data_IF_956941709776
#
_entry.id   IF_956941709776
#
_cell.length_a   1.000
_cell.length_b   1.000
_cell.length_c   1.000
_cell.angle_alpha   90.00
_cell.angle_beta   90.00
_cell.angle_gamma   90.00
#
_symmetry.space_group_name_H-M   'P 1'
#
loop_
_entity.id
_entity.type
_entity.pdbx_description
1 polymer ?
#
# COMPACT_ATOMS: atom_id res chain seq x y z
N UNK A 1 -17.57 35.43 -13.07
CA UNK A 1 -16.78 34.91 -12.34
C UNK A 1 -17.02 33.15 -13.26
N UNK A 2 -17.89 32.14 -11.57
CA UNK A 2 -17.28 30.84 -12.33
C UNK A 2 -17.29 30.17 -13.39
N UNK A 3 -18.47 30.73 -14.24
CA UNK A 3 -18.93 30.33 -15.70
C UNK A 3 -18.21 30.46 -16.59
N UNK A 4 -17.18 31.71 -16.65
CA UNK A 4 -16.63 32.50 -17.22
C UNK A 4 -15.34 31.65 -17.43
N UNK A 5 -14.76 31.45 -16.01
CA UNK A 5 -13.57 30.57 -16.16
C UNK A 5 -13.95 29.27 -16.67
N UNK A 6 -14.60 28.28 -16.83
CA UNK A 6 -15.27 27.29 -17.17
C UNK A 6 -14.90 27.31 -18.59
N UNK A 7 -15.37 28.00 -19.19
CA UNK A 7 -14.82 28.47 -21.03
C UNK A 7 -13.67 28.81 -21.18
N UNK A 8 -12.75 29.63 -20.38
CA UNK A 8 -11.64 29.63 -20.87
C UNK A 8 -10.65 28.07 -19.97
N UNK A 9 -10.88 27.23 -19.70
CA UNK A 9 -10.55 26.20 -19.27
C UNK A 9 -9.74 26.50 -18.08
N UNK A 10 -10.01 26.97 -16.99
CA UNK A 10 -9.27 27.32 -16.13
C UNK A 10 -9.98 26.16 -15.04
N UNK A 11 -8.92 25.64 -14.13
CA UNK A 11 -9.25 24.48 -13.59
C UNK A 11 -10.69 24.51 -12.33
N UNK A 12 -11.19 23.32 -11.96
CA UNK A 12 -12.35 23.10 -10.62
C UNK A 12 -11.73 23.60 -9.38
N UNK A 13 -10.99 23.74 -9.13
CA UNK A 13 -10.31 23.56 -7.54
C UNK A 13 -10.96 24.87 -6.50
N UNK A 14 -11.55 26.25 -7.22
CA UNK A 14 -12.22 26.89 -6.34
C UNK A 14 -13.16 27.01 -6.20
N UNK A 15 -13.83 25.58 -6.78
CA UNK A 15 -15.70 25.44 -6.53
C UNK A 15 -15.85 24.92 -5.36
N UNK A 16 -17.06 25.07 -4.59
CA UNK A 16 -17.21 24.54 -3.31
C UNK A 16 -17.76 23.34 -3.73
N UNK A 17 -17.81 22.04 -2.62
CA UNK A 17 -18.16 20.72 -2.63
C UNK A 17 -19.24 20.78 -2.74
N UNK A 18 -20.30 21.55 -2.18
CA UNK A 18 -21.85 21.82 -2.31
C UNK A 18 -22.29 22.06 -3.95
N UNK A 19 -21.24 22.47 -4.45
CA UNK A 19 -21.73 22.42 -6.30
C UNK A 19 -21.17 20.95 -6.61
N UNK A 20 -20.05 20.70 -6.52
CA UNK A 20 -19.34 19.42 -7.73
C UNK A 20 -20.14 18.10 -7.34
N UNK A 21 -21.66 18.02 -6.37
CA UNK A 21 -22.25 16.85 -6.30
C UNK A 21 -23.18 17.08 -7.24
N UNK A 22 -23.45 18.11 -8.32
CA UNK A 22 -24.61 18.26 -9.14
C UNK A 22 -24.28 18.62 -10.81
N UNK A 23 -22.94 17.91 -11.06
CA UNK A 23 -22.81 17.82 -12.46
C UNK A 23 -22.90 16.33 -13.02
N UNK A 24 -23.84 16.55 -14.48
CA UNK A 24 -24.24 15.54 -15.35
C UNK A 24 -23.28 15.45 -16.54
N UNK A 25 -22.66 14.93 -17.36
CA UNK A 25 -21.70 14.81 -18.71
C UNK A 25 -22.62 13.90 -19.36
N UNK A 26 -22.99 14.27 -20.74
CA UNK A 26 -24.43 13.97 -21.71
C UNK A 26 -23.05 13.98 -22.99
N UNK A 27 -22.77 12.30 -23.61
CA UNK A 27 -22.35 12.50 -24.70
C UNK A 27 -22.73 11.82 -25.91
N UNK A 28 -22.80 12.98 -26.93
CA UNK A 28 -23.31 12.59 -28.13
C UNK A 28 -22.52 11.79 -28.95
N UNK A 29 -23.30 11.23 -30.27
CA UNK A 29 -22.67 9.87 -30.88
C UNK A 29 -21.67 10.14 -31.44
N UNK A 30 -21.27 11.59 -32.21
CA UNK A 30 -20.09 11.40 -32.83
C UNK A 30 -18.29 12.03 -31.75
N UNK A 31 -19.11 11.66 -30.24
CA UNK A 31 -17.23 12.17 -29.80
C UNK A 31 -17.45 13.52 -28.59
N UNK A 32 -18.65 13.61 -28.75
CA UNK A 32 -18.95 15.42 -28.45
C UNK A 32 -19.13 15.04 -26.52
N UNK A 33 -18.61 15.59 -25.98
CA UNK A 33 -18.95 15.35 -24.21
C UNK A 33 -19.73 17.30 -23.97
N UNK A 34 -21.07 16.86 -23.33
CA UNK A 34 -21.70 18.12 -22.94
C UNK A 34 -21.89 17.99 -21.70
N UNK A 35 -21.51 19.21 -20.72
CA UNK A 35 -21.51 19.51 -18.97
C UNK A 35 -22.55 20.20 -19.08
N UNK A 36 -23.35 19.54 -17.60
CA UNK A 36 -24.89 20.36 -17.61
C UNK A 36 -24.28 20.10 -16.36
N UNK A 37 -25.13 21.81 -15.55
CA UNK A 37 -25.04 21.59 -14.35
C UNK A 37 -26.90 21.56 -13.59
N UNK A 38 -27.38 21.01 -12.44
CA UNK A 38 -28.70 20.73 -12.47
C UNK A 38 -29.45 20.15 -13.16
N UNK A 39 -28.99 19.21 -14.05
CA UNK A 39 -29.62 18.36 -14.70
C UNK A 39 -30.49 19.13 -15.88
N UNK A 40 -30.51 20.04 -15.96
CA UNK A 40 -30.91 21.28 -16.67
C UNK A 40 -30.16 22.24 -17.88
N UNK A 41 -29.18 23.31 -16.69
CA UNK A 41 -28.69 24.26 -17.60
C UNK A 41 -27.25 23.63 -18.60
N UNK A 42 -27.01 23.80 -19.76
CA UNK A 42 -25.78 23.45 -19.92
C UNK A 42 -24.67 24.17 -19.65
N UNK A 43 -23.69 23.88 -19.30
CA UNK A 43 -22.56 24.77 -18.76
C UNK A 43 -21.16 24.38 -20.18
N UNK A 44 -21.15 24.07 -20.71
CA UNK A 44 -20.00 23.51 -21.82
C UNK A 44 -19.68 22.66 -22.67
N UNK A 45 -18.95 22.12 -23.51
CA UNK A 45 -19.05 21.13 -24.83
C UNK A 45 -17.78 21.15 -25.38
N UNK A 46 -17.42 19.87 -25.46
CA UNK A 46 -15.75 19.77 -26.06
C UNK A 46 -16.02 18.79 -26.88
N UNK A 47 -14.98 18.43 -27.78
CA UNK A 47 -15.42 17.54 -29.05
C UNK A 47 -13.79 17.19 -29.83
N UNK A 48 -13.21 15.50 -29.59
CA UNK A 48 -12.32 15.22 -30.21
C UNK A 48 -12.58 15.17 -31.75
N UNK A 49 -11.82 14.73 -32.73
CA UNK A 49 -11.30 14.19 -34.16
C UNK A 49 -11.27 13.06 -34.66
N UNK A 50 -10.99 12.33 -33.63
CA UNK A 50 -10.75 10.30 -33.74
C UNK A 50 -11.63 9.86 -33.58
N UNK A 51 -11.90 8.65 -33.67
CA UNK A 51 -12.56 7.34 -33.36
C UNK A 51 -12.85 7.13 -31.87
N UNK A 52 -13.13 7.56 -31.40
CA UNK A 52 -13.47 7.01 -29.70
C UNK A 52 -14.60 6.28 -29.53
N UNK A 53 -13.88 5.15 -28.57
CA UNK A 53 -15.64 4.06 -28.55
C UNK A 53 -14.77 4.50 -26.56
N UNK A 54 -16.45 4.31 -25.93
CA UNK A 54 -16.61 4.36 -24.52
C UNK A 54 -16.94 2.71 -24.10
N UNK A 55 -16.32 2.21 -23.02
CA UNK A 55 -17.26 0.95 -22.31
C UNK A 55 -17.88 0.95 -21.06
N UNK A 56 -18.66 1.50 -20.97
CA UNK A 56 -20.09 1.28 -20.36
C UNK A 56 -19.86 2.37 -19.00
N UNK A 57 -21.00 2.05 -18.23
CA UNK A 57 -20.77 3.31 -17.03
C UNK A 57 -21.54 2.41 -15.78
N UNK A 58 -20.66 2.68 -14.59
CA UNK A 58 -21.16 1.49 -13.07
C UNK A 58 -21.05 3.02 -12.80
N UNK A 59 -22.02 3.30 -11.41
CA UNK A 59 -21.72 3.41 -9.93
C UNK A 59 -21.18 5.39 -10.51
N UNK A 60 -21.36 5.86 -11.03
CA UNK A 60 -20.47 7.12 -11.16
C UNK A 60 -19.31 7.56 -11.42
N UNK A 61 -18.45 6.35 -12.33
CA UNK A 61 -17.12 6.08 -13.06
C UNK A 61 -17.69 6.21 -14.35
N UNK A 62 -16.51 6.58 -14.82
CA UNK A 62 -16.44 6.88 -16.46
C UNK A 62 -15.08 6.01 -16.82
N UNK A 63 -15.12 5.31 -17.90
CA UNK A 63 -13.75 4.76 -18.21
C UNK A 63 -13.63 5.15 -20.26
N UNK A 64 -12.51 6.06 -20.61
CA UNK A 64 -12.01 6.03 -22.03
C UNK A 64 -10.56 5.43 -22.17
N UNK A 65 -10.84 5.20 -23.45
CA UNK A 65 -9.53 4.53 -24.36
C UNK A 65 -9.24 5.97 -26.09
N UNK A 66 -7.91 6.27 -25.44
CA UNK A 66 -7.44 7.11 -26.96
C UNK A 66 -6.75 6.62 -27.26
N UNK A 67 -6.78 6.43 -28.55
CA UNK A 67 -5.44 6.15 -29.64
C UNK A 67 -4.83 4.32 -29.62
N UNK A 68 -4.74 3.67 -28.93
CA UNK A 68 -4.56 2.09 -27.86
C UNK A 68 -4.36 2.80 -26.53
N UNK A 69 -4.26 3.83 -25.99
CA UNK A 69 -3.14 3.70 -24.34
C UNK A 69 -4.52 3.77 -23.76
N UNK A 70 -4.59 3.37 -22.49
CA UNK A 70 -5.60 3.20 -21.35
C UNK A 70 -5.15 4.60 -20.56
N UNK A 71 -5.69 5.98 -20.69
CA UNK A 71 -5.72 6.15 -19.95
C UNK A 71 -6.31 6.27 -18.65
N UNK A 72 -5.78 6.56 -17.26
CA UNK A 72 -6.03 6.39 -15.83
C UNK A 72 -7.56 6.37 -15.48
N UNK A 73 -8.22 5.94 -14.69
CA UNK A 73 -9.58 7.02 -13.73
C UNK A 73 -8.47 7.84 -12.68
N UNK A 74 -9.24 9.03 -13.37
CA UNK A 74 -8.83 9.98 -12.47
C UNK A 74 -10.36 10.66 -11.44
N UNK A 75 -10.43 10.41 -10.52
CA UNK A 75 -11.68 11.72 -9.93
C UNK A 75 -11.08 13.00 -9.75
N UNK A 76 -12.57 13.52 -9.97
CA UNK A 76 -12.73 15.28 -10.48
C UNK A 76 -12.23 15.81 -8.73
N UNK A 77 -10.91 16.28 -9.05
CA UNK A 77 -10.24 17.01 -7.75
C UNK A 77 -8.77 16.06 -7.97
N UNK A 78 -8.04 15.49 -8.86
CA UNK A 78 -7.03 15.75 -9.01
C UNK A 78 -6.55 16.05 -10.20
N UNK A 79 -6.38 17.27 -10.82
CA UNK A 79 -5.44 17.68 -11.48
C UNK A 79 -4.56 18.84 -10.70
N UNK A 80 -3.20 18.52 -10.68
CA UNK A 80 -2.46 19.74 -9.95
C UNK A 80 -0.72 18.94 -10.66
N UNK A 81 -0.20 20.22 -10.85
CA UNK A 81 0.88 20.30 -11.05
C UNK A 81 2.30 20.96 -10.52
N UNK A 82 3.22 20.13 -9.77
CA UNK A 82 4.70 20.84 -9.56
C UNK A 82 4.79 21.61 -7.76
N UNK A 83 4.84 20.31 -6.67
CA UNK A 83 5.99 20.81 -5.89
C UNK A 83 5.07 22.04 -5.34
N UNK A 84 5.18 22.12 -3.79
CA UNK A 84 5.16 22.80 -2.20
C UNK A 84 4.75 22.89 -0.98
N UNK A 85 5.40 22.16 -0.34
CA UNK A 85 5.09 22.67 1.45
C UNK A 85 5.57 23.71 1.96
N UNK A 86 4.97 24.25 2.69
CA UNK A 86 5.02 23.75 4.10
C UNK A 86 4.31 23.44 5.43
N UNK A 87 3.96 23.61 6.18
CA UNK A 87 3.17 23.02 7.17
C UNK A 87 3.22 24.01 8.82
N UNK A 88 2.61 24.49 9.90
CA UNK A 88 2.54 24.09 11.28
C UNK A 88 2.75 26.30 11.43
N UNK A 89 1.97 26.21 12.63
CA UNK A 89 1.02 26.24 13.82
C UNK A 89 0.49 27.43 13.81
N UNK A 90 -0.61 27.55 15.06
CA UNK A 90 -0.91 26.94 16.47
C UNK A 90 -2.01 28.20 16.87
N UNK A 91 -2.60 27.81 17.74
CA UNK A 91 -2.98 28.51 18.31
C UNK A 91 -3.72 27.74 20.24
N UNK A 92 -3.11 28.00 21.28
CA UNK A 92 -3.49 28.33 22.38
C UNK A 92 -4.15 27.29 23.34
N UNK A 93 -3.67 27.27 24.78
CA UNK A 93 -3.27 26.27 25.41
C UNK A 93 -3.93 27.06 27.16
N UNK A 94 -3.97 26.90 28.37
CA UNK A 94 -4.28 25.56 29.02
C UNK A 94 -5.92 25.69 29.81
N UNK A 95 -5.79 25.69 31.18
CA UNK A 95 -5.21 24.85 32.33
C UNK A 95 -5.31 23.31 32.10
N UNK A 96 -4.44 22.70 32.96
CA UNK A 96 -4.24 22.31 34.36
C UNK A 96 -4.80 22.05 35.47
N UNK A 97 -5.14 21.26 36.21
CA UNK A 97 -5.14 20.20 37.37
C UNK A 97 -4.92 18.94 37.79
N UNK A 98 -4.37 18.53 38.92
CA UNK A 98 -3.34 17.46 39.10
C UNK A 98 -3.40 16.98 40.64
N UNK A 99 -3.30 15.44 40.65
CA UNK A 99 -3.37 14.72 41.42
C UNK A 99 -2.43 13.13 41.17
N UNK A 100 -1.34 12.77 42.04
CA UNK A 100 -1.47 11.21 41.99
C UNK A 100 -0.53 11.19 43.72
N UNK A 101 -0.52 9.37 44.39
CA UNK A 101 -0.64 7.92 43.59
C UNK A 101 -1.30 7.70 44.46
N UNK A 102 -1.66 6.30 44.33
CA UNK A 102 -1.01 4.99 44.73
C UNK A 102 -1.00 4.03 44.19
N UNK A 103 -0.15 3.15 44.45
CA UNK A 103 -0.07 1.49 44.62
C UNK A 103 0.16 0.51 45.12
N UNK A 104 0.46 -0.51 45.71
CA UNK A 104 -0.21 -1.83 44.92
C UNK A 104 -1.14 -2.69 45.62
N UNK A 105 -1.28 -3.65 44.69
CA UNK A 105 -1.23 -4.67 44.87
C UNK A 105 -1.98 -6.12 43.91
N UNK A 106 -1.40 -7.10 43.83
CA UNK A 106 -1.27 -7.55 42.74
C UNK A 106 -2.55 -9.04 43.36
N UNK A 107 -3.19 -9.42 41.80
CA UNK A 107 -4.45 -10.29 41.44
C UNK A 107 -4.46 -10.62 39.81
N UNK A 108 -4.82 -11.56 39.49
CA UNK A 108 -4.36 -11.76 38.23
C UNK A 108 -5.79 -11.23 37.65
N UNK A 109 -5.78 -10.50 36.62
CA UNK A 109 -7.06 -9.85 35.95
C UNK A 109 -7.60 -11.35 34.94
N UNK A 110 -9.22 -11.45 35.17
CA UNK A 110 -9.00 -12.21 33.81
C UNK A 110 -9.58 -11.49 32.29
N UNK A 111 -9.36 -12.17 31.01
CA UNK A 111 -9.39 -11.67 29.80
C UNK A 111 -10.13 -10.63 29.90
N UNK A 112 -10.57 -9.45 29.78
CA UNK A 112 -11.57 -8.57 29.39
C UNK A 112 -12.27 -9.03 28.42
N UNK A 113 -13.89 -8.69 28.27
CA UNK A 113 -13.93 -9.03 26.70
C UNK A 113 -13.77 -7.55 26.28
N UNK A 114 -13.10 -7.87 24.66
CA UNK A 114 -12.47 -6.84 24.15
C UNK A 114 -13.61 -6.10 23.53
N UNK A 115 -13.66 -4.33 23.64
CA UNK A 115 -14.43 -3.50 23.49
C UNK A 115 -14.93 -3.76 21.90
N UNK A 116 -16.63 -3.58 21.65
CA UNK A 116 -17.17 -3.49 20.23
C UNK A 116 -16.08 -3.19 19.45
N UNK A 117 -16.08 -3.71 18.22
CA UNK A 117 -14.94 -3.31 16.87
C UNK A 117 -14.95 -1.64 16.45
N UNK A 118 -13.77 -0.97 16.73
CA UNK A 118 -14.18 0.13 15.97
C UNK A 118 -14.20 0.17 14.38
N UNK A 119 -15.23 1.17 14.10
CA UNK A 119 -15.42 1.60 13.08
C UNK A 119 -14.87 1.15 11.17
N UNK A 120 -14.85 -0.31 11.57
CA UNK A 120 -14.72 -1.50 10.12
C UNK A 120 -16.07 -1.71 9.59
N UNK A 121 -15.69 -0.91 8.17
CA UNK A 121 -17.22 -1.43 7.04
C UNK A 121 -16.55 -2.97 6.61
N UNK A 122 -17.19 -3.82 6.34
CA UNK A 122 -17.38 -5.19 6.14
C UNK A 122 -18.54 -5.56 5.21
N UNK A 123 -18.11 -6.31 4.42
CA UNK A 123 -19.53 -7.42 3.57
C UNK A 123 -19.29 -8.83 3.70
N UNK A 124 -20.37 -9.49 3.92
CA UNK A 124 -20.90 -10.64 3.98
C UNK A 124 -21.15 -11.39 2.17
N UNK A 125 -20.41 -12.43 2.35
CA UNK A 125 -20.66 -12.86 0.99
C UNK A 125 -20.20 -14.74 1.46
N UNK A 126 -21.23 -15.34 1.10
CA UNK A 126 -20.89 -17.23 0.96
C UNK A 126 -21.07 -17.62 2.31
N UNK A 127 -21.30 -16.72 3.31
CA UNK A 127 -21.40 -17.19 4.56
C UNK A 127 -20.12 -16.37 5.21
N UNK A 128 -19.21 -15.97 4.89
CA UNK A 128 -18.14 -14.93 5.05
C UNK A 128 -17.99 -14.05 5.10
N UNK A 129 -16.89 -13.16 5.90
CA UNK A 129 -16.72 -11.98 6.18
C UNK A 129 -15.31 -11.19 5.65
N UNK A 130 -15.71 -10.52 5.01
CA UNK A 130 -14.43 -9.68 4.39
C UNK A 130 -14.33 -8.15 5.02
N UNK A 131 -13.46 -7.47 5.67
CA UNK A 131 -13.19 -6.40 5.79
C UNK A 131 -13.17 -5.03 4.49
N UNK A 132 -13.91 -4.44 4.38
CA UNK A 132 -13.46 -3.25 3.43
C UNK A 132 -13.29 -1.96 3.54
N UNK A 133 -13.33 -1.80 4.64
CA UNK A 133 -13.00 0.01 5.09
C UNK A 133 -13.08 0.17 6.63
N UNK A 134 -12.42 1.52 6.87
CA UNK A 134 -11.41 1.76 8.13
C UNK A 134 -11.52 3.25 8.25
N UNK A 135 -13.53 3.01 9.12
CA UNK A 135 -14.06 4.55 9.25
C UNK A 135 -12.98 5.21 10.01
N UNK A 136 -13.53 6.82 9.88
CA UNK A 136 -12.59 8.23 10.45
C UNK A 136 -10.77 7.53 10.66
N UNK A 137 -9.86 6.25 9.84
CA UNK A 137 -8.64 6.07 10.22
C UNK A 137 -8.67 6.24 11.60
N UNK A 138 -8.83 4.72 11.42
CA UNK A 138 -8.57 4.15 12.90
C UNK A 138 -6.97 4.28 13.57
N UNK A 139 -7.32 5.04 14.86
CA UNK A 139 -5.50 5.04 15.33
C UNK A 139 -5.69 4.34 16.81
N UNK A 140 -4.05 4.39 17.15
CA UNK A 140 -3.66 3.63 17.87
C UNK A 140 -3.47 2.02 17.17
N UNK A 141 -4.13 1.10 18.69
CA UNK A 141 -4.33 -0.57 18.00
C UNK A 141 -5.30 -0.92 17.66
N UNK A 142 -5.75 -2.04 17.20
CA UNK A 142 -6.51 -2.57 16.71
C UNK A 142 -6.74 -3.82 16.50
N UNK A 143 -7.88 -4.67 16.96
CA UNK A 143 -7.76 -6.23 16.42
C UNK A 143 -9.16 -6.22 16.12
N UNK A 144 -8.81 -6.90 15.12
CA UNK A 144 -9.95 -7.18 14.35
C UNK A 144 -10.80 -8.36 14.82
N UNK A 145 -11.92 -8.74 14.88
CA UNK A 145 -12.66 -9.84 15.82
C UNK A 145 -12.76 -10.88 14.43
N UNK A 146 -12.22 -12.50 14.99
CA UNK A 146 -12.87 -13.42 14.32
C UNK A 146 -13.64 -13.48 13.79
N UNK A 147 -14.79 -13.50 14.71
CA UNK A 147 -16.23 -12.74 13.91
C UNK A 147 -17.35 -11.96 13.78
N UNK A 148 -17.71 -11.68 13.25
CA UNK A 148 -18.84 -10.61 12.89
C UNK A 148 -20.28 -11.00 12.50
N UNK A 149 -21.20 -11.05 13.02
CA UNK A 149 -22.71 -11.56 13.15
C UNK A 149 -22.27 -13.04 13.01
N UNK A 150 -21.60 -13.59 13.82
CA UNK A 150 -21.17 -15.16 13.89
C UNK A 150 -20.92 -15.81 12.71
N UNK A 151 -20.61 -14.78 11.67
CA UNK A 151 -19.62 -15.46 10.47
C UNK A 151 -18.37 -15.44 10.73
N UNK A 152 -17.20 -16.05 10.02
CA UNK A 152 -16.17 -15.82 10.14
C UNK A 152 -15.53 -14.78 9.67
N UNK A 153 -14.45 -13.84 10.26
CA UNK A 153 -14.05 -13.08 9.17
C UNK A 153 -12.61 -13.65 8.36
N UNK A 154 -12.42 -13.91 7.25
CA UNK A 154 -11.94 -14.47 5.89
C UNK A 154 -10.80 -13.55 5.16
N UNK A 155 -10.94 -12.56 5.21
CA UNK A 155 -10.64 -11.37 4.27
C UNK A 155 -10.48 -9.93 4.72
N UNK A 156 -9.02 -9.63 4.68
CA UNK A 156 -9.04 -8.39 4.26
C UNK A 156 -8.95 -7.80 2.84
N UNK A 157 -9.69 -7.14 2.62
CA UNK A 157 -10.05 -6.33 1.14
C UNK A 157 -9.38 -5.16 0.44
N UNK A 158 -9.48 -5.09 -0.50
CA UNK A 158 -8.52 -4.04 -1.16
C UNK A 158 -8.94 -2.80 -0.39
N UNK A 159 -7.78 -2.22 -0.33
CA UNK A 159 -7.45 -0.94 0.19
C UNK A 159 -8.19 -0.59 1.61
N UNK A 160 -8.64 -1.78 2.85
CA UNK A 160 -9.56 -1.67 3.96
C UNK A 160 -8.58 -1.16 4.91
N UNK A 161 -7.75 -0.95 5.10
CA UNK A 161 -6.92 0.49 5.80
C UNK A 161 -5.94 1.07 5.24
N UNK A 162 -6.12 1.44 3.84
CA UNK A 162 -5.47 2.59 3.21
C UNK A 162 -5.34 4.06 3.40
N UNK A 163 -4.17 4.25 4.06
CA UNK A 163 -3.76 5.47 4.26
C UNK A 163 -4.29 6.00 6.36
N UNK A 164 -4.81 4.43 6.95
CA UNK A 164 -5.13 5.00 8.09
C UNK A 164 -3.72 5.49 8.88
N UNK A 165 -3.68 6.44 8.53
CA UNK A 165 -2.05 6.80 9.41
C UNK A 165 -1.77 6.86 10.57
N UNK A 166 -2.86 6.86 10.99
CA UNK A 166 -2.37 7.02 12.89
C UNK A 166 -2.40 5.22 13.81
N UNK A 167 -2.90 4.25 12.61
CA UNK A 167 -3.24 2.94 13.03
C UNK A 167 -0.99 2.51 13.36
N UNK A 168 -0.57 2.12 14.89
CA UNK A 168 0.35 1.84 15.45
C UNK A 168 0.35 0.01 15.04
N UNK A 169 -0.80 -0.48 15.74
CA UNK A 169 -0.57 -2.21 15.52
C UNK A 169 -1.85 -2.32 15.03
N UNK A 170 -1.61 -3.51 14.72
CA UNK A 170 -2.74 -4.52 13.80
C UNK A 170 -2.90 -5.91 14.44
N UNK A 171 -4.12 -6.39 15.16
CA UNK A 171 -3.87 -8.05 15.30
C UNK A 171 -4.86 -8.56 14.54
N UNK A 172 -4.48 -9.71 13.43
CA UNK A 172 -5.36 -10.15 12.31
C UNK A 172 -5.73 -11.40 13.23
N UNK A 173 -6.91 -12.35 13.06
CA UNK A 173 -7.42 -12.95 13.58
C UNK A 173 -7.12 -14.67 12.66
N UNK A 174 -7.11 -15.65 12.76
CA UNK A 174 -6.22 -16.77 12.57
C UNK A 174 -7.11 -17.16 11.72
N UNK A 175 -8.48 -16.67 10.96
CA UNK A 175 -9.68 -16.74 10.91
C UNK A 175 -9.38 -16.52 8.97
N UNK A 176 -8.80 -15.19 8.99
CA UNK A 176 -8.12 -14.67 7.42
C UNK A 176 -6.95 -15.29 6.89
N UNK A 177 -7.59 -15.09 5.24
CA UNK A 177 -7.19 -16.34 4.46
C UNK A 177 -6.61 -15.43 3.13
N UNK A 178 -7.10 -14.27 2.98
CA UNK A 178 -6.69 -13.19 2.16
C UNK A 178 -6.44 -11.88 2.62
N UNK A 179 -5.18 -10.96 2.28
CA UNK A 179 -4.82 -9.99 2.57
C UNK A 179 -4.81 -8.93 1.22
N UNK A 180 -5.87 -8.27 0.64
CA UNK A 180 -5.64 -8.14 -0.99
C UNK A 180 -4.71 -6.61 -1.02
N UNK A 181 -4.61 -6.26 -2.36
CA UNK A 181 -3.80 -5.40 -3.34
C UNK A 181 -4.20 -3.85 -2.23
N UNK A 182 -3.12 -3.68 -1.86
CA UNK A 182 -2.65 -1.98 -0.90
C UNK A 182 -3.28 -2.37 0.37
N UNK A 183 -3.95 -3.46 1.01
CA UNK A 183 -5.08 -3.22 2.66
C UNK A 183 -4.06 -2.40 3.13
N UNK A 184 -2.71 -1.86 3.50
CA UNK A 184 -2.34 -1.31 4.57
C UNK A 184 -1.56 -0.42 4.06
N UNK A 185 -1.85 0.18 1.93
CA UNK A 185 -1.16 1.78 1.52
C UNK A 185 -0.96 2.87 2.34
N UNK A 186 -0.22 2.89 3.05
CA UNK A 186 0.21 4.34 3.64
C UNK A 186 -0.65 4.33 4.93
N UNK A 187 -0.13 3.10 5.64
CA UNK A 187 -0.52 3.10 7.07
C UNK A 187 0.88 3.44 7.70
N UNK A 188 1.29 4.94 7.32
CA UNK A 188 2.56 5.68 7.82
C UNK A 188 3.38 5.12 9.62
N UNK A 189 2.17 5.25 10.45
CA UNK A 189 2.75 5.20 11.23
C UNK A 189 2.68 3.37 12.10
N UNK A 190 2.08 2.30 11.35
CA UNK A 190 2.02 0.77 11.75
C UNK A 190 3.41 0.27 12.12
N UNK A 191 3.68 -0.24 12.95
CA UNK A 191 5.24 -0.43 13.37
C UNK A 191 5.68 -1.69 12.99
N UNK A 192 4.24 -2.43 13.69
CA UNK A 192 4.29 -3.99 13.86
C UNK A 192 3.29 -4.82 13.29
N UNK A 193 3.27 -5.97 12.33
CA UNK A 193 2.41 -6.75 12.20
C UNK A 193 2.42 -8.17 11.80
N UNK A 194 1.57 -8.96 12.58
CA UNK A 194 1.73 -10.26 12.26
C UNK A 194 0.89 -10.52 11.21
N UNK A 195 1.30 -11.37 10.22
CA UNK A 195 0.80 -11.74 9.04
C UNK A 195 0.01 -13.53 9.05
N UNK A 196 -1.19 -13.92 9.14
CA UNK A 196 -1.38 -15.15 9.75
C UNK A 196 -1.44 -16.55 9.01
N UNK A 197 -0.83 -17.39 9.47
CA UNK A 197 0.06 -19.11 8.46
C UNK A 197 -1.09 -19.32 7.39
N UNK A 198 -1.96 -18.76 7.38
CA UNK A 198 -2.74 -19.20 5.99
C UNK A 198 -2.85 -18.34 5.02
N UNK A 199 -2.26 -17.24 5.15
CA UNK A 199 -2.39 -16.19 3.95
C UNK A 199 -1.18 -16.53 3.12
N UNK A 200 -1.54 -16.93 1.93
CA UNK A 200 -0.48 -17.66 0.25
C UNK A 200 0.62 -16.78 -0.32
N UNK A 201 0.17 -15.27 -0.05
CA UNK A 201 0.53 -14.23 -0.84
C UNK A 201 0.59 -12.42 -0.39
N UNK A 202 1.22 -12.41 -0.10
CA UNK A 202 1.49 -10.90 0.02
C UNK A 202 1.59 -10.16 -1.65
N UNK A 203 0.26 -9.35 -1.30
CA UNK A 203 -0.52 -8.54 -2.64
C UNK A 203 0.57 -7.50 -3.40
N UNK A 204 -0.06 -7.06 -4.29
CA UNK A 204 0.79 -5.71 -4.61
C UNK A 204 0.61 -4.61 -4.02
N UNK A 205 1.58 -3.58 -3.68
CA UNK A 205 1.53 -2.11 -2.65
C UNK A 205 1.02 -2.75 -1.40
N UNK A 206 0.78 -3.93 -0.80
CA UNK A 206 -0.13 -4.36 0.85
C UNK A 206 0.76 -3.54 1.75
N UNK A 207 1.68 -3.24 1.80
CA UNK A 207 2.56 -2.81 3.13
C UNK A 207 3.34 -1.30 2.55
N UNK A 208 2.61 -1.04 1.47
CA UNK A 208 3.55 0.23 0.87
C UNK A 208 3.06 1.54 1.65
N UNK A 209 4.29 2.11 1.64
CA UNK A 209 4.41 3.32 2.65
C UNK A 209 4.24 2.94 4.01
N UNK A 210 4.24 2.16 4.73
CA UNK A 210 4.09 1.67 5.77
C UNK A 210 5.51 2.09 6.77
N UNK A 211 5.81 3.35 6.63
CA UNK A 211 6.94 4.10 7.10
C UNK A 211 7.66 3.58 8.51
N UNK A 212 6.75 3.47 9.40
CA UNK A 212 7.03 3.38 10.70
C UNK A 212 7.27 1.66 11.02
N UNK A 213 7.45 0.54 10.12
CA UNK A 213 7.17 -0.82 10.17
C UNK A 213 8.79 -1.13 10.24
N UNK A 214 9.17 -1.21 11.50
CA UNK A 214 10.57 -2.00 11.88
C UNK A 214 10.82 -3.33 12.00
N UNK A 215 9.89 -4.16 11.69
CA UNK A 215 10.38 -5.76 11.34
C UNK A 215 8.86 -5.87 10.72
N UNK A 216 8.56 -7.52 9.91
CA UNK A 216 7.78 -8.41 9.78
C UNK A 216 8.18 -9.46 9.82
N UNK A 217 7.32 -10.37 10.25
CA UNK A 217 7.80 -12.09 9.99
C UNK A 217 6.56 -12.27 8.61
N UNK A 218 7.13 -12.67 7.93
CA UNK A 218 6.54 -13.44 6.48
C UNK A 218 6.58 -14.91 7.06
N UNK A 219 5.20 -15.52 7.14
CA UNK A 219 5.36 -17.16 6.80
C UNK A 219 5.37 -18.03 6.08
N UNK A 220 5.71 -19.15 6.67
CA UNK A 220 6.08 -20.90 5.59
C UNK A 220 5.02 -20.93 4.65
N UNK A 221 3.62 -20.10 4.77
CA UNK A 221 2.11 -19.79 3.79
C UNK A 221 2.38 -19.70 2.93
N UNK A 222 3.19 -18.09 3.07
CA UNK A 222 3.20 -17.59 1.42
C UNK A 222 4.30 -17.92 0.60
N UNK A 223 3.68 -17.92 -0.56
CA UNK A 223 4.40 -18.66 -2.12
C UNK A 223 5.31 -17.37 -2.56
N UNK A 224 4.38 -15.69 -2.84
CA UNK A 224 4.60 -15.08 -3.22
C UNK A 224 4.73 -13.50 -2.54
N UNK A 225 5.79 -12.76 -3.12
CA UNK A 225 5.58 -11.27 -2.56
C UNK A 225 5.27 -10.62 -3.70
N UNK A 226 4.03 -9.66 -3.32
CA UNK A 226 3.90 -8.95 -4.97
C UNK A 226 4.24 -7.58 -5.53
N UNK A 227 3.93 -6.63 -6.62
CA UNK A 227 4.57 -5.74 -6.42
C UNK A 227 4.99 -4.53 -5.65
N UNK A 228 6.00 -3.81 -5.47
CA UNK A 228 5.78 -2.59 -4.12
C UNK A 228 5.44 -3.15 -2.83
N UNK A 229 5.36 -4.76 -2.78
CA UNK A 229 4.61 -5.10 -1.56
C UNK A 229 5.30 -4.20 0.00
N UNK A 230 6.47 -4.00 -0.11
CA UNK A 230 7.24 -3.21 1.05
C UNK A 230 7.46 -2.03 0.41
N UNK A 231 7.08 -1.24 -0.45
CA UNK A 231 8.05 -0.25 -1.16
C UNK A 231 7.56 0.85 0.07
N UNK A 232 9.08 1.87 0.30
CA UNK A 232 8.89 2.80 1.46
C UNK A 232 8.68 2.78 2.35
N UNK A 233 8.92 1.06 2.89
CA UNK A 233 9.28 1.14 4.20
C UNK A 233 10.35 1.10 4.69
N UNK A 234 10.55 2.45 5.21
CA UNK A 234 12.06 3.19 5.48
C UNK A 234 12.48 3.02 6.54
N UNK A 235 11.76 2.14 7.90
CA UNK A 235 11.83 2.14 9.17
C UNK A 235 13.04 0.62 9.01
N UNK A 236 11.94 -0.22 7.99
CA UNK A 236 12.42 -1.81 8.02
C UNK A 236 13.76 -2.40 8.13
N UNK A 237 14.35 -2.57 9.21
CA UNK A 237 16.14 -2.90 8.94
C UNK A 237 16.63 -4.00 9.02
N UNK A 238 15.41 -5.23 8.90
CA UNK A 238 15.48 -6.44 8.20
C UNK A 238 14.78 -7.18 8.34
N UNK A 239 14.45 -7.91 7.07
CA UNK A 239 13.47 -8.51 6.80
C UNK A 239 13.96 -10.05 6.34
N UNK A 240 13.58 -11.19 6.60
CA UNK A 240 13.67 -12.67 6.49
C UNK A 240 12.40 -13.66 5.28
N UNK A 241 12.61 -13.84 4.69
CA UNK A 241 11.50 -14.47 3.17
C UNK A 241 12.01 -15.84 3.61
N UNK A 242 10.78 -16.18 3.76
CA UNK A 242 10.85 -18.15 3.80
C UNK A 242 11.27 -18.92 2.52
N UNK A 243 11.61 -20.15 2.96
CA UNK A 243 11.61 -20.89 1.92
C UNK A 243 10.62 -21.18 0.95
N UNK A 244 9.66 -21.22 1.55
CA UNK A 244 8.30 -21.17 0.86
C UNK A 244 8.06 -20.39 -0.58
N UNK A 245 9.32 -19.05 -0.48
CA UNK A 245 8.80 -17.62 -1.36
C UNK A 245 9.63 -17.96 -2.63
N UNK A 246 8.59 -18.32 -4.28
CA UNK A 246 9.02 -18.63 -5.03
C UNK A 246 9.26 -18.08 -5.78
N UNK A 247 8.94 -16.08 -5.71
CA UNK A 247 8.60 -14.83 -6.99
C UNK A 247 8.42 -14.09 -5.99
N UNK A 248 9.10 -12.85 -6.27
CA UNK A 248 9.64 -11.49 -5.42
C UNK A 248 8.88 -10.48 -6.55
N UNK A 249 7.90 -9.56 -6.52
CA UNK A 249 7.56 -8.62 -7.41
C UNK A 249 8.56 -7.66 -7.28
N UNK A 250 8.33 -6.85 -8.96
CA UNK A 250 8.74 -5.76 -8.91
C UNK A 250 8.88 -4.66 -7.51
N UNK A 251 10.21 -4.25 -7.22
CA UNK A 251 10.05 -3.18 -6.23
C UNK A 251 9.29 -3.18 -5.14
N UNK A 252 9.89 -4.78 -4.38
CA UNK A 252 8.86 -5.03 -3.60
C UNK A 252 9.74 -4.19 -2.12
N UNK A 253 11.09 -4.37 -1.99
CA UNK A 253 11.22 -3.70 -1.32
C UNK A 253 11.83 -1.61 -1.61
N UNK A 254 11.70 -1.36 -2.85
CA UNK A 254 12.13 -0.52 -3.64
C UNK A 254 11.87 0.76 -1.87
N UNK A 255 12.91 1.36 -1.58
CA UNK A 255 12.99 2.63 -1.13
C UNK A 255 13.27 2.23 0.52
N UNK A 256 13.15 1.00 0.95
CA UNK A 256 13.34 0.53 2.77
C UNK A 256 14.99 1.27 2.82
N UNK A 257 14.90 2.36 3.01
CA UNK A 257 16.33 3.02 3.22
C UNK A 257 17.28 2.58 4.13
N UNK A 258 16.92 1.96 5.33
CA UNK A 258 17.09 1.61 6.70
C UNK A 258 17.46 -0.21 6.57
N UNK A 259 17.01 -1.04 5.40
CA UNK A 259 16.91 -1.96 4.85
C UNK A 259 18.76 -2.50 5.42
N UNK A 260 19.21 -2.95 5.73
CA UNK A 260 20.71 -3.05 6.58
C UNK A 260 21.58 -4.49 5.47
N UNK A 261 20.32 -5.53 5.75
CA UNK A 261 20.63 -6.30 5.01
C UNK A 261 19.39 -7.35 4.85
N UNK A 262 19.23 -8.51 3.51
CA UNK A 262 17.95 -9.61 3.43
C UNK A 262 18.98 -10.24 2.68
N UNK A 263 17.55 -11.70 2.87
CA UNK A 263 18.41 -12.75 2.58
C UNK A 263 16.94 -13.65 1.49
N UNK A 264 17.76 -13.91 0.25
CA UNK A 264 16.76 -14.87 -0.74
C UNK A 264 17.01 -15.80 -0.46
N UNK A 265 15.93 -16.70 -0.47
CA UNK A 265 16.07 -18.11 -0.01
C UNK A 265 16.19 -18.75 -1.58
N UNK A 266 16.98 -19.82 -1.84
CA UNK A 266 17.21 -20.91 -2.58
C UNK A 266 16.01 -21.55 -3.83
N UNK A 267 14.54 -21.01 -3.18
CA UNK A 267 13.51 -21.62 -3.75
C UNK A 267 13.20 -20.77 -5.24
N UNK A 268 13.57 -19.30 -4.40
CA UNK A 268 12.95 -18.07 -5.27
C UNK A 268 13.71 -17.67 -7.08
N UNK A 269 12.96 -18.26 -7.57
CA UNK A 269 12.81 -18.40 -9.44
C UNK A 269 12.54 -17.04 -10.29
N UNK A 270 12.24 -16.43 -9.86
CA UNK A 270 11.60 -15.35 -10.00
C UNK A 270 12.13 -13.90 -9.43
N UNK A 271 12.46 -12.90 -9.74
CA UNK A 271 12.71 -11.56 -9.02
C UNK A 271 12.51 -10.70 -10.04
N UNK A 272 11.87 -9.78 -9.14
CA UNK A 272 11.02 -8.87 -10.56
C UNK A 272 12.22 -7.19 -10.62
N UNK A 273 12.22 -6.92 -11.43
CA UNK A 273 12.89 -5.68 -11.16
C UNK A 273 13.46 -4.06 -10.45
N UNK A 274 14.83 -4.02 -10.05
CA UNK A 274 14.24 -2.90 -9.05
C UNK A 274 13.60 -3.37 -7.47
N UNK A 275 13.93 -4.53 -7.32
CA UNK A 275 13.23 -5.34 -6.36
C UNK A 275 13.86 -4.49 -5.05
N UNK A 276 15.48 -3.97 -4.97
CA UNK A 276 15.92 -3.25 -4.01
C UNK A 276 16.48 -1.93 -4.00
N UNK A 277 16.27 -1.41 -4.84
CA UNK A 277 16.52 0.16 -5.42
C UNK A 277 16.10 1.08 -4.18
N UNK A 278 17.44 1.93 -4.08
CA UNK A 278 17.32 2.78 -3.48
C UNK A 278 17.35 2.58 -1.72
N UNK A 279 17.37 0.92 -1.77
CA UNK A 279 17.78 1.09 0.08
C UNK A 279 19.15 1.10 0.11
N UNK A 280 19.89 2.50 0.37
CA UNK A 280 20.64 3.07 0.92
C UNK A 280 21.66 2.63 1.79
N UNK A 281 21.20 2.21 3.27
CA UNK A 281 21.43 1.33 3.72
C UNK A 281 22.29 -0.27 3.92
N UNK A 282 21.93 -0.87 2.33
CA UNK A 282 22.22 -2.03 2.52
C UNK A 282 23.35 -2.54 2.15
N UNK A 283 24.02 -3.37 3.15
CA UNK A 283 25.62 -3.39 3.24
C UNK A 283 25.69 -4.94 2.35
N UNK A 284 24.44 -6.04 2.58
CA UNK A 284 24.74 -7.25 2.33
C UNK A 284 23.82 -7.80 2.42
N UNK A 285 23.82 -8.68 0.92
CA UNK A 285 22.68 -9.13 0.23
C UNK A 285 23.05 -10.89 -0.09
N UNK A 286 22.02 -11.60 0.58
CA UNK A 286 22.61 -12.98 0.68
C UNK A 286 21.55 -13.91 -0.16
N UNK A 287 21.96 -14.44 -1.02
CA UNK A 287 21.72 -15.12 -1.92
C UNK A 287 21.75 -17.05 -1.49
N UNK A 288 20.75 -17.73 -1.24
CA UNK A 288 21.02 -19.19 -0.93
C UNK A 288 20.59 -20.11 -2.01
N UNK A 289 20.56 -19.67 -3.09
CA UNK A 289 20.79 -20.55 -4.50
C UNK A 289 21.45 -19.75 -5.11
N UNK A 290 21.59 -20.22 -6.68
CA UNK A 290 21.95 -19.67 -8.01
C UNK A 290 22.27 -18.49 -8.53
N UNK A 291 22.81 -17.82 -9.13
CA UNK A 291 22.40 -16.58 -9.23
C UNK A 291 21.73 -16.07 -10.29
N UNK A 292 20.52 -15.72 -10.12
CA UNK A 292 19.60 -15.41 -10.59
C UNK A 292 19.73 -14.46 -11.97
N UNK A 293 18.41 -14.67 -12.57
CA UNK A 293 18.47 -13.54 -14.09
C UNK A 293 17.81 -12.38 -13.58
N UNK A 294 19.04 -11.83 -13.61
CA UNK A 294 18.27 -9.69 -13.86
C UNK A 294 18.50 -8.87 -13.75
N UNK A 295 18.14 -8.07 -14.24
CA UNK A 295 18.56 -6.92 -14.83
C UNK A 295 19.20 -5.95 -13.57
N UNK A 296 20.92 -5.47 -14.42
CA UNK A 296 21.57 -4.57 -13.31
C UNK A 296 21.12 -3.76 -12.42
N UNK A 297 20.03 -2.61 -12.95
CA UNK A 297 19.24 -1.84 -11.99
C UNK A 297 18.90 -2.31 -10.59
N UNK A 298 18.93 -3.58 -9.76
CA UNK A 298 18.19 -3.95 -8.72
C UNK A 298 19.55 -3.15 -7.54
N UNK A 299 20.40 -3.26 -7.89
CA UNK A 299 21.03 -2.41 -6.88
C UNK A 299 21.32 -0.61 -7.05
N UNK A 300 20.55 0.11 -7.62
CA UNK A 300 21.02 1.06 -7.98
C UNK A 300 20.54 2.05 -6.64
N UNK A 301 21.80 3.03 -6.52
CA UNK A 301 21.43 3.80 -5.16
C UNK A 301 22.07 2.76 -4.06
N UNK A 302 22.46 1.25 -3.77
CA UNK A 302 22.86 0.81 -2.67
C UNK A 302 23.93 -0.10 -3.18
N UNK A 303 24.43 -0.18 -2.20
CA UNK A 303 26.39 -0.62 -2.37
C UNK A 303 26.75 -1.93 -1.53
N UNK A 304 25.58 -3.01 -1.73
CA UNK A 304 26.29 -3.78 -0.70
C UNK A 304 27.01 -4.96 -1.28
N UNK A 305 27.64 -6.04 -0.48
CA UNK A 305 28.67 -6.96 -0.77
C UNK A 305 27.59 -8.29 -0.89
N UNK A 306 27.66 -9.20 -1.96
CA UNK A 306 26.58 -9.91 -2.51
C UNK A 306 27.22 -11.16 -1.80
N UNK A 307 26.54 -12.40 -1.10
CA UNK A 307 27.17 -13.43 -0.16
C UNK A 307 26.16 -14.70 -0.73
N UNK A 308 27.29 -15.84 -1.19
CA UNK A 308 26.41 -16.78 -2.00
C UNK A 308 26.80 -17.96 -1.02
N UNK A 309 26.36 -19.05 -1.47
CA UNK A 309 26.30 -20.55 -0.62
C UNK A 309 27.80 -20.82 -1.58
N UNK A 310 28.75 -22.05 -0.75
CA UNK A 310 29.47 -22.67 -1.74
C UNK A 310 29.42 -23.39 -3.17
N UNK A 311 28.38 -24.05 -3.14
CA UNK A 311 27.80 -25.28 -3.88
C UNK A 311 26.96 -23.84 -5.07
N UNK A 312 26.68 -22.65 -4.73
CA UNK A 312 25.80 -21.64 -5.61
C UNK A 312 26.80 -21.80 -7.21
N UNK A 313 25.89 -22.39 -8.41
CA UNK A 313 26.61 -22.16 -9.55
C UNK A 313 26.44 -20.45 -10.21
N UNK A 314 26.55 -20.27 -11.13
CA UNK A 314 26.36 -19.02 -11.87
C UNK A 314 26.57 -17.30 -11.66
N UNK A 315 27.51 -17.82 -10.04
CA UNK A 315 28.35 -16.42 -9.46
C UNK A 315 29.45 -16.06 -10.27
N UNK A 316 29.82 -14.96 -10.88
CA UNK A 316 31.49 -14.02 -10.73
C UNK A 316 32.18 -13.32 -9.89
N UNK A 317 33.03 -12.76 -9.29
CA UNK A 317 33.27 -11.94 -8.94
C UNK A 317 32.84 -10.59 -8.53
N UNK A 318 31.90 -10.34 -9.32
CA UNK A 318 30.89 -9.27 -9.45
C UNK A 318 29.38 -10.12 -10.03
N UNK A 319 28.53 -8.95 -9.28
CA UNK A 319 27.21 -9.14 -9.77
C UNK A 319 26.11 -7.68 -9.18
N UNK A 320 25.81 -7.15 -11.17
CA UNK A 320 25.20 -6.27 -10.51
C UNK A 320 25.96 -5.34 -10.57
N UNK A 321 27.42 -4.92 -11.20
CA UNK A 321 27.95 -4.08 -10.36
C UNK A 321 28.24 -4.51 -8.53
N UNK A 322 28.24 -5.07 -8.44
CA UNK A 322 28.64 -5.17 -6.64
C UNK A 322 29.61 -6.38 -6.40
N UNK A 323 30.57 -6.31 -5.57
CA UNK A 323 31.42 -8.03 -5.27
C UNK A 323 30.84 -9.07 -4.42
N UNK A 324 30.96 -10.19 -5.13
CA UNK A 324 30.66 -11.64 -4.75
C UNK A 324 31.43 -12.11 -3.76
N UNK A 325 31.12 -12.66 -2.55
CA UNK A 325 31.84 -13.20 -1.33
C UNK A 325 31.22 -14.78 -1.21
N UNK A 326 31.94 -15.38 -0.67
CA UNK A 326 30.98 -16.83 0.62
C UNK A 326 30.78 -16.40 1.58
N UNK A 327 28.86 -16.74 1.98
CA UNK A 327 28.66 -16.85 2.90
C UNK A 327 29.39 -16.89 3.98
N UNK A 328 30.61 -17.88 4.20
CA UNK A 328 31.72 -17.96 5.26
C UNK A 328 32.36 -16.51 5.46
N UNK A 329 32.59 -15.73 4.52
CA UNK A 329 33.70 -14.30 4.94
C UNK A 329 32.45 -13.26 5.33
N UNK A 330 30.90 -13.31 5.72
CA UNK A 330 29.78 -12.62 6.29
C UNK A 330 30.45 -12.02 7.69
N UNK A 331 30.47 -10.74 8.05
CA UNK A 331 31.25 -10.24 8.67
C UNK A 331 30.41 -10.36 10.09
#
# INVERSE_FOLDING_TARGET
>A
MYIESLEKGEGLEHMPLALQSKFIIKIEGNGKMIFFMNDSKKVGSYSTKSSSKIIGNLGGRFSMTLDGEALRMIPLGQLDLETGFPIIFSRTSPPVSEVQPEEPHAKTKPLEPVTVSPNLKYEIKDGMVTITDCVEKVSGELTIPATIEGKPVTGIGWRAFYSCTNLTNIIIPDSVTIIDRGAFLGSESLKTITIPDKIKSIADDTFSNCRSLTSITIPESVTSIGKFAFSDCTNLTSITIPDSVTSIGRGAFTRCTNLTSITIPNSVTSIGFGVIYACNSLTAVTFLGHAPEVENAIFRNATPTIYRKPEAKGWGDTFGGRPVKLISEKP
#
